data_IF_756764597624
#
_entry.id   IF_756764597624
#
_cell.length_a   1.000
_cell.length_b   1.000
_cell.length_c   1.000
_cell.angle_alpha   90.00
_cell.angle_beta   90.00
_cell.angle_gamma   90.00
#
_symmetry.space_group_name_H-M   'P 1'
#
loop_
_entity.id
_entity.type
_entity.pdbx_description
1 polymer ?
#
# COMPACT_ATOMS: atom_id res chain seq x y z
N UNK A 1 2.13 -25.62 -7.61
CA UNK A 1 2.56 -24.63 -6.47
C UNK A 1 1.65 -23.47 -6.35
N UNK A 2 1.88 -22.67 -7.83
CA UNK A 2 1.49 -21.24 -7.38
C UNK A 2 -0.33 -20.56 -7.14
N UNK A 3 -0.58 -21.73 -8.36
CA UNK A 3 -2.42 -21.73 -8.45
C UNK A 3 -2.85 -22.10 -7.24
N UNK A 4 -2.45 -23.13 -6.51
CA UNK A 4 -3.06 -23.84 -5.14
C UNK A 4 -2.83 -22.94 -3.82
N UNK A 5 -1.72 -21.88 -3.83
CA UNK A 5 -1.35 -20.92 -3.01
C UNK A 5 -2.89 -20.14 -3.28
N UNK A 6 -2.85 -19.46 -4.27
CA UNK A 6 -4.25 -18.08 -4.71
C UNK A 6 -5.38 -18.78 -4.69
N UNK A 7 -5.74 -19.92 -4.80
CA UNK A 7 -6.92 -20.63 -4.20
C UNK A 7 -6.69 -21.29 -2.93
N UNK A 8 -6.14 -21.67 -2.30
CA UNK A 8 -6.02 -21.29 -0.65
C UNK A 8 -6.46 -20.64 -0.28
N UNK A 9 -5.91 -19.07 -0.28
CA UNK A 9 -6.16 -18.16 0.20
C UNK A 9 -7.22 -17.20 -0.03
N UNK A 10 -8.55 -18.02 -1.06
CA UNK A 10 -9.42 -17.23 -1.49
C UNK A 10 -10.45 -18.25 -0.84
N UNK A 11 -10.25 -19.44 -0.32
CA UNK A 11 -11.21 -20.45 0.29
C UNK A 11 -10.90 -20.82 1.88
N UNK A 12 -10.18 -20.05 2.06
CA UNK A 12 -10.06 -19.92 3.68
C UNK A 12 -10.44 -19.09 4.42
N UNK A 13 -11.75 -19.12 5.32
CA UNK A 13 -12.41 -18.02 5.95
C UNK A 13 -11.57 -17.23 6.87
N UNK A 14 -10.61 -17.32 7.44
CA UNK A 14 -9.76 -16.79 8.37
C UNK A 14 -8.67 -15.55 7.60
N UNK A 15 -8.94 -15.67 6.11
CA UNK A 15 -8.11 -14.97 5.27
C UNK A 15 -8.08 -13.41 6.01
N UNK A 16 -6.47 -13.45 5.75
CA UNK A 16 -6.22 -11.91 6.24
C UNK A 16 -5.12 -11.51 4.86
N UNK A 17 -4.96 -10.12 4.47
CA UNK A 17 -4.66 -9.69 3.36
C UNK A 17 -3.22 -10.02 3.31
N UNK A 18 -2.45 -10.39 4.44
CA UNK A 18 -0.97 -11.15 4.58
C UNK A 18 -0.64 -12.47 4.16
N UNK A 19 -1.87 -13.29 3.91
CA UNK A 19 -1.75 -14.21 2.98
C UNK A 19 -1.65 -14.37 1.51
N UNK A 20 -1.65 -13.28 1.01
CA UNK A 20 -1.13 -13.05 -0.30
C UNK A 20 -0.24 -12.86 -0.98
N UNK A 21 0.81 -12.99 0.33
CA UNK A 21 2.33 -12.77 0.20
C UNK A 21 2.61 -14.40 0.25
N UNK A 22 1.80 -15.49 0.21
CA UNK A 22 2.08 -16.92 0.03
C UNK A 22 1.89 -17.26 -1.48
N UNK A 23 1.61 -16.43 -2.15
CA UNK A 23 1.22 -16.62 -3.76
C UNK A 23 2.28 -15.68 -4.48
N UNK A 24 2.60 -14.78 -3.62
CA UNK A 24 4.02 -13.95 -4.38
C UNK A 24 5.03 -14.07 -4.91
N UNK A 25 5.86 -15.38 -3.57
CA UNK A 25 6.71 -15.53 -3.56
C UNK A 25 6.90 -16.89 -4.63
N UNK A 26 5.93 -17.91 -5.49
CA UNK A 26 5.91 -18.70 -6.45
C UNK A 26 6.14 -17.39 -7.94
N UNK A 27 5.16 -16.70 -8.02
CA UNK A 27 4.71 -15.72 -8.41
C UNK A 27 6.10 -15.18 -8.75
N UNK A 28 6.76 -14.62 -7.97
CA UNK A 28 7.93 -13.61 -8.30
C UNK A 28 9.34 -14.97 -8.71
N UNK A 29 9.14 -15.84 -8.25
CA UNK A 29 10.49 -17.16 -8.84
C UNK A 29 9.63 -17.59 -10.23
N UNK A 30 8.55 -17.57 -10.57
CA UNK A 30 8.22 -17.49 -12.00
C UNK A 30 8.62 -16.14 -12.74
N UNK A 31 8.05 -15.58 -12.18
CA UNK A 31 8.54 -14.12 -13.21
C UNK A 31 10.20 -14.09 -13.55
N UNK A 32 11.19 -14.45 -12.18
CA UNK A 32 12.33 -14.62 -12.53
C UNK A 32 12.72 -15.54 -13.68
N UNK A 33 12.52 -16.50 -13.72
CA UNK A 33 12.54 -17.54 -14.69
C UNK A 33 12.52 -17.25 -15.99
N UNK A 34 11.27 -16.84 -16.61
CA UNK A 34 10.70 -16.09 -17.92
C UNK A 34 11.38 -14.95 -18.07
N UNK A 35 11.97 -13.82 -16.97
CA UNK A 35 12.61 -12.48 -17.15
C UNK A 35 14.22 -13.26 -17.62
N UNK A 36 14.90 -14.50 -16.86
CA UNK A 36 16.21 -15.41 -17.10
C UNK A 36 16.10 -15.57 -18.75
N UNK A 37 14.49 -16.52 -19.03
CA UNK A 37 15.00 -17.07 -20.49
C UNK A 37 14.86 -16.22 -21.37
N UNK A 38 14.03 -14.90 -21.56
CA UNK A 38 14.19 -13.99 -22.47
C UNK A 38 15.72 -12.97 -22.30
N UNK A 39 16.11 -13.06 -21.37
CA UNK A 39 17.57 -12.10 -21.09
C UNK A 39 18.70 -12.74 -21.36
N UNK A 40 18.68 -14.07 -20.87
CA UNK A 40 19.29 -15.65 -20.96
C UNK A 40 20.36 -15.87 -22.29
N UNK A 41 19.29 -15.57 -23.25
CA UNK A 41 19.94 -16.10 -24.91
C UNK A 41 20.60 -14.77 -25.07
N UNK A 42 21.63 -14.87 -24.99
CA UNK A 42 23.01 -13.86 -25.47
C UNK A 42 23.28 -13.61 -27.69
N UNK A 43 22.38 -13.65 -27.73
CA UNK A 43 22.59 -13.39 -28.93
C UNK A 43 22.70 -11.97 -28.79
N UNK A 44 23.70 -11.51 -29.54
CA UNK A 44 24.22 -9.91 -29.79
C UNK A 44 22.85 -8.87 -29.89
N UNK A 45 22.61 -8.55 -29.23
CA UNK A 45 21.38 -7.50 -29.21
C UNK A 45 22.16 -5.74 -30.39
N UNK A 46 23.44 -6.49 -31.20
CA UNK A 46 23.91 -5.37 -31.80
C UNK A 46 22.71 -5.32 -33.46
N UNK A 47 21.58 -4.00 -33.65
CA UNK A 47 20.90 -4.07 -34.43
C UNK A 47 19.77 -3.91 -34.11
N UNK A 48 19.16 -4.79 -33.21
CA UNK A 48 17.85 -5.02 -32.68
C UNK A 48 17.34 -3.97 -31.30
N UNK A 49 18.48 -3.56 -30.60
CA UNK A 49 18.71 -2.48 -29.20
C UNK A 49 17.61 -1.30 -29.23
N UNK A 50 17.30 -0.68 -31.01
CA UNK A 50 16.97 0.79 -31.24
C UNK A 50 15.62 0.08 -30.97
N UNK A 51 14.87 -0.63 -31.82
CA UNK A 51 13.50 -1.51 -31.75
C UNK A 51 13.07 -1.52 -30.58
N UNK A 52 14.00 -2.25 -29.93
CA UNK A 52 13.34 -2.28 -28.68
C UNK A 52 13.63 -1.43 -27.29
N UNK A 53 14.10 -0.05 -27.73
CA UNK A 53 14.18 0.66 -27.12
C UNK A 53 12.96 1.26 -27.42
N UNK A 54 12.69 1.37 -28.85
CA UNK A 54 11.57 2.15 -28.79
C UNK A 54 10.42 1.91 -28.87
N UNK A 55 10.16 0.36 -28.96
CA UNK A 55 9.04 -0.09 -28.36
C UNK A 55 8.29 -0.32 -26.92
N UNK A 56 9.62 -0.11 -25.89
CA UNK A 56 9.31 -0.14 -24.66
C UNK A 56 9.52 1.22 -23.90
N UNK A 57 9.65 2.40 -24.96
CA UNK A 57 9.06 3.13 -24.49
C UNK A 57 7.41 3.92 -25.21
N UNK A 58 7.29 3.27 -25.94
CA UNK A 58 5.95 3.50 -26.81
C UNK A 58 4.70 2.49 -25.24
N UNK A 59 5.25 1.09 -25.22
CA UNK A 59 4.65 0.70 -24.07
C UNK A 59 4.86 1.24 -22.59
N UNK A 60 5.92 1.78 -22.34
CA UNK A 60 6.09 2.50 -21.05
C UNK A 60 4.97 3.53 -21.13
N UNK A 61 4.36 4.46 -21.73
CA UNK A 61 3.78 5.77 -21.74
C UNK A 61 2.53 5.06 -21.78
N UNK A 62 2.29 4.57 -22.66
CA UNK A 62 0.79 3.75 -22.74
C UNK A 62 0.35 2.86 -21.55
N UNK A 63 1.63 2.03 -20.48
CA UNK A 63 0.90 1.46 -19.33
C UNK A 63 0.88 2.85 -18.34
N UNK A 64 1.52 3.47 -18.29
CA UNK A 64 1.51 4.74 -17.34
C UNK A 64 0.17 5.65 -17.80
N UNK A 65 -0.19 5.56 -18.82
CA UNK A 65 -1.48 6.38 -19.15
C UNK A 65 -2.56 5.15 -18.55
N UNK A 66 -2.78 4.03 -18.58
CA UNK A 66 -3.13 2.76 -18.11
C UNK A 66 -3.39 2.87 -16.83
N UNK A 67 -2.19 2.89 -16.06
CA UNK A 67 -2.24 2.92 -14.48
C UNK A 67 -2.82 4.50 -13.79
N UNK A 68 -2.78 5.42 -14.45
CA UNK A 68 -3.29 7.05 -14.01
C UNK A 68 -4.73 6.64 -13.93
N UNK A 69 -5.23 6.18 -15.06
CA UNK A 69 -6.78 5.59 -15.42
C UNK A 69 -7.18 4.98 -14.37
N UNK A 70 -6.73 3.88 -14.56
CA UNK A 70 -7.29 2.76 -13.27
C UNK A 70 -7.27 3.32 -11.64
N UNK A 71 -6.31 4.01 -11.37
CA UNK A 71 -5.98 4.58 -10.17
C UNK A 71 -7.35 5.90 -10.04
N UNK A 72 -7.15 6.70 -11.15
CA UNK A 72 -8.60 7.86 -11.15
C UNK A 72 -9.83 6.89 -10.94
N UNK A 73 -10.29 5.56 -11.68
CA UNK A 73 -11.39 5.31 -11.31
C UNK A 73 -11.54 4.11 -10.20
N UNK A 74 -10.45 3.79 -9.40
CA UNK A 74 -10.47 3.74 -7.79
C UNK A 74 -10.69 4.64 -7.19
N UNK A 75 -10.22 5.57 -7.46
CA UNK A 75 -10.52 7.03 -6.42
C UNK A 75 -11.99 7.36 -6.37
N UNK A 76 -12.86 7.11 -7.60
CA UNK A 76 -13.95 8.08 -8.09
C UNK A 76 -13.41 9.61 -8.45
N UNK A 77 -12.36 9.54 -9.12
CA UNK A 77 -12.03 10.87 -9.50
C UNK A 77 -12.20 10.72 -11.23
N UNK A 78 -13.13 11.88 -11.77
CA UNK A 78 -13.55 12.37 -13.28
C UNK A 78 -12.22 13.39 -13.26
N UNK A 79 -11.94 13.16 -14.42
CA UNK A 79 -10.91 14.08 -14.75
C UNK A 79 -11.81 15.39 -15.52
N UNK A 80 -13.23 15.32 -16.22
CA UNK A 80 -14.10 15.67 -16.87
C UNK A 80 -15.37 15.84 -15.80
N UNK A 81 -16.18 17.22 -15.59
CA UNK A 81 -17.07 17.28 -14.99
C UNK A 81 -18.38 16.56 -15.23
N UNK A 82 -18.69 16.64 -16.68
CA UNK A 82 -19.84 15.97 -17.04
C UNK A 82 -19.84 14.46 -17.68
N UNK A 83 -18.49 13.78 -17.38
CA UNK A 83 -18.21 12.47 -18.09
C UNK A 83 -18.37 11.33 -16.97
N UNK A 84 -18.90 10.19 -17.78
CA UNK A 84 -19.36 8.87 -17.27
C UNK A 84 -18.16 8.40 -16.42
N UNK A 85 -18.70 8.02 -14.96
CA UNK A 85 -17.61 7.11 -13.95
C UNK A 85 -16.98 6.27 -14.57
N UNK A 86 -16.74 5.40 -15.56
CA UNK A 86 -16.55 4.28 -15.76
C UNK A 86 -15.21 5.19 -17.20
N UNK A 87 -15.52 5.95 -17.55
CA UNK A 87 -14.04 6.91 -18.73
C UNK A 87 -13.03 6.62 -18.27
N UNK A 88 -12.37 6.38 -17.14
CA UNK A 88 -10.88 6.27 -17.01
C UNK A 88 -11.13 5.02 -17.24
N UNK A 89 -12.06 3.58 -16.43
CA UNK A 89 -12.19 2.11 -17.07
C UNK A 89 -11.86 2.07 -18.25
N UNK A 90 -12.57 2.52 -19.57
CA UNK A 90 -12.54 2.47 -21.02
C UNK A 90 -11.65 2.93 -21.08
N UNK A 91 -11.09 3.81 -20.94
CA UNK A 91 -9.55 4.73 -21.55
C UNK A 91 -8.44 3.69 -21.04
N UNK A 92 -8.55 2.97 -19.90
CA UNK A 92 -7.01 2.39 -19.44
C UNK A 92 -7.48 0.88 -20.33
N UNK A 93 -8.60 0.37 -20.22
CA UNK A 93 -8.71 -1.35 -20.88
C UNK A 93 -8.30 -0.87 -22.70
N UNK A 94 -8.87 0.51 -23.24
CA UNK A 94 -8.54 0.69 -24.60
C UNK A 94 -7.00 0.88 -24.62
N UNK A 95 -6.38 1.47 -24.24
CA UNK A 95 -4.97 1.93 -24.35
C UNK A 95 -4.37 0.48 -23.66
N UNK A 96 -4.67 0.02 -23.20
CA UNK A 96 -4.20 -1.78 -22.85
C UNK A 96 -4.14 -2.71 -24.31
N UNK A 97 -5.24 -2.59 -24.42
CA UNK A 97 -5.60 -3.39 -26.02
C UNK A 97 -4.63 -2.61 -27.01
N UNK A 98 -4.71 -1.82 -26.89
CA UNK A 98 -3.97 -0.62 -27.99
C UNK A 98 -2.17 -1.25 -28.06
N UNK A 99 -1.93 -1.38 -26.26
CA UNK A 99 -0.55 -1.64 -26.16
C UNK A 99 -0.48 -3.11 -26.81
N UNK A 100 -1.33 -3.83 -26.73
CA UNK A 100 -1.16 -5.32 -26.67
C UNK A 100 -1.08 -5.47 -28.64
N UNK A 101 -1.88 -4.90 -29.15
CA UNK A 101 -1.64 -4.36 -30.66
C UNK A 101 -1.06 -4.07 -31.72
N UNK A 102 0.32 -3.00 -30.26
CA UNK A 102 1.96 -2.43 -30.93
C UNK A 102 2.82 -3.38 -30.68
N UNK A 103 2.39 -4.44 -29.66
CA UNK A 103 3.16 -4.91 -29.15
C UNK A 103 2.90 -6.75 -30.04
N UNK A 104 1.46 -7.18 -31.13
CA UNK A 104 1.90 -7.87 -31.85
C UNK A 104 2.49 -7.16 -33.42
N UNK A 105 2.12 -6.65 -33.43
CA UNK A 105 2.74 -5.36 -34.97
C UNK A 105 4.17 -5.56 -34.71
N UNK A 106 5.00 -4.97 -33.65
CA UNK A 106 6.25 -4.71 -33.63
C UNK A 106 6.77 -6.57 -33.79
N UNK A 107 6.24 -7.34 -33.13
CA UNK A 107 6.20 -8.91 -33.29
C UNK A 107 6.12 -9.13 -34.90
N UNK A 108 5.38 -9.42 -35.84
CA UNK A 108 5.09 -9.52 -36.68
C UNK A 108 5.70 -8.26 -37.46
N UNK A 109 6.67 -7.15 -37.65
CA UNK A 109 7.37 -6.43 -38.32
C UNK A 109 9.16 -6.28 -38.08
N UNK A 110 9.07 -6.88 -37.19
CA UNK A 110 10.69 -7.24 -36.80
C UNK A 110 10.96 -8.78 -36.27
N UNK A 111 10.89 -8.66 -34.72
CA UNK A 111 11.08 -10.19 -34.50
C UNK A 111 10.38 -10.15 -32.83
N UNK A 112 10.05 -11.32 -32.67
CA UNK A 112 8.93 -12.00 -31.30
C UNK A 112 9.97 -11.96 -30.38
N UNK A 113 10.97 -12.14 -30.06
CA UNK A 113 11.95 -11.79 -29.27
C UNK A 113 12.31 -10.26 -28.45
N UNK A 114 12.36 -9.41 -30.00
CA UNK A 114 12.54 -7.90 -29.45
C UNK A 114 11.65 -7.50 -28.99
N UNK A 115 9.81 -7.65 -29.42
CA UNK A 115 8.99 -7.07 -29.02
C UNK A 115 8.80 -7.82 -27.65
N UNK A 116 8.92 -9.25 -27.32
CA UNK A 116 9.20 -9.86 -25.79
C UNK A 116 9.79 -9.03 -24.97
N UNK A 117 11.22 -8.52 -25.22
CA UNK A 117 12.04 -8.02 -24.41
C UNK A 117 11.65 -6.29 -24.74
N UNK A 118 11.40 -5.68 -25.35
CA UNK A 118 10.55 -4.57 -24.90
C UNK A 118 9.72 -4.44 -24.52
N UNK A 119 8.25 -4.98 -24.49
CA UNK A 119 7.44 -5.44 -23.64
C UNK A 119 7.73 -6.02 -22.10
N UNK A 120 8.64 -6.53 -21.74
CA UNK A 120 9.02 -6.73 -20.54
C UNK A 120 9.85 -5.97 -20.23
N UNK A 121 10.37 -4.87 -20.85
CA UNK A 121 10.97 -3.91 -20.17
C UNK A 121 10.26 -2.79 -19.52
N UNK A 122 8.93 -2.36 -20.46
CA UNK A 122 8.27 -1.78 -20.29
C UNK A 122 7.30 -2.20 -19.09
N UNK A 123 6.91 -3.49 -19.29
CA UNK A 123 5.89 -3.74 -17.74
C UNK A 123 6.86 -3.57 -16.54
N UNK A 124 7.90 -4.33 -16.60
CA UNK A 124 8.61 -4.10 -15.33
C UNK A 124 9.44 -3.07 -15.03
N UNK A 125 9.47 -2.05 -15.64
CA UNK A 125 10.05 -0.54 -15.13
C UNK A 125 8.76 -0.38 -14.66
N UNK A 126 7.39 -0.55 -15.44
CA UNK A 126 5.99 0.28 -14.55
C UNK A 126 5.60 -0.41 -13.39
N UNK A 127 5.94 -1.64 -13.42
CA UNK A 127 5.61 -2.48 -12.35
C UNK A 127 6.78 -2.01 -10.91
N UNK A 128 8.22 -1.65 -11.27
CA UNK A 128 9.29 -1.39 -10.50
C UNK A 128 8.57 -0.16 -9.67
N UNK A 129 8.55 0.42 -10.54
CA UNK A 129 7.96 2.45 -10.05
C UNK A 129 7.14 2.46 -9.27
N UNK A 130 5.78 1.88 -9.92
CA UNK A 130 4.32 1.35 -9.15
C UNK A 130 4.77 0.96 -7.79
N UNK A 131 5.37 0.18 -7.96
CA UNK A 131 5.77 -1.17 -6.29
C UNK A 131 6.65 -0.04 -5.66
N UNK A 132 7.79 1.14 -5.90
CA UNK A 132 8.39 2.01 -4.91
C UNK A 132 7.56 3.00 -4.48
N UNK A 133 6.50 3.77 -5.92
CA UNK A 133 5.50 4.40 -5.51
C UNK A 133 4.41 4.12 -4.12
N UNK A 134 4.08 2.74 -4.50
CA UNK A 134 2.86 2.20 -3.38
C UNK A 134 3.64 2.23 -2.58
N UNK A 135 4.72 1.46 -2.09
CA UNK A 135 5.61 0.88 -0.58
C UNK A 135 6.10 2.48 -0.23
N UNK A 136 6.10 3.35 -0.47
CA UNK A 136 6.68 4.69 -0.75
C UNK A 136 5.53 5.48 -0.18
N UNK A 137 3.97 5.34 -0.61
CA UNK A 137 2.67 6.09 -0.02
C UNK A 137 2.26 5.48 0.96
N UNK A 138 2.58 3.52 1.20
CA UNK A 138 1.91 2.99 2.43
C UNK A 138 2.85 3.81 3.58
N UNK A 139 4.32 3.34 3.63
CA UNK A 139 4.98 4.02 4.59
C UNK A 139 5.45 5.29 4.57
N UNK A 140 4.92 6.38 4.18
CA UNK A 140 5.07 7.72 4.58
C UNK A 140 3.67 8.59 4.67
N UNK A 141 2.76 8.58 3.26
CA UNK A 141 1.99 9.37 3.45
C UNK A 141 0.39 8.59 3.48
N UNK A 142 0.43 7.38 4.04
CA UNK A 142 -0.94 6.94 3.93
C UNK A 142 -0.52 5.47 5.11
N UNK A 143 0.57 5.99 5.88
CA UNK A 143 0.73 4.88 6.71
C UNK A 143 -0.24 4.87 8.19
N UNK A 144 -1.23 5.83 8.42
CA UNK A 144 -2.54 5.93 9.10
C UNK A 144 -4.07 5.94 8.34
N UNK A 145 -3.76 5.22 6.99
CA UNK A 145 -5.11 5.34 6.53
C UNK A 145 -5.91 3.91 6.43
N UNK A 146 -6.85 3.61 7.30
CA UNK A 146 -7.59 2.89 7.33
C UNK A 146 -8.31 1.77 6.17
N UNK A 147 -8.05 2.39 5.01
CA UNK A 147 -8.01 2.04 4.02
C UNK A 147 -7.13 0.90 3.18
N UNK A 148 -6.01 1.38 4.20
CA UNK A 148 -4.45 0.60 3.39
C UNK A 148 -5.13 -0.98 4.35
N UNK A 149 -5.03 -1.98 3.24
CA UNK A 149 -4.70 -3.56 3.86
C UNK A 149 -3.73 -3.92 4.38
N UNK A 150 -2.89 -2.74 4.93
CA UNK A 150 -1.79 -3.82 6.10
C UNK A 150 -1.78 -3.24 7.26
N UNK A 151 -3.11 -2.04 7.28
CA UNK A 151 -3.48 -1.54 8.71
C UNK A 151 -4.70 -1.80 9.39
N UNK A 152 -4.57 -3.18 10.06
CA UNK A 152 -5.82 -4.17 10.42
C UNK A 152 -6.39 -3.63 11.52
N UNK A 153 -5.57 -2.43 12.43
CA UNK A 153 -6.03 -1.64 13.17
C UNK A 153 -5.77 -0.09 13.15
N UNK A 154 -7.11 0.50 13.43
CA UNK A 154 -6.91 2.10 13.41
C UNK A 154 -5.81 2.63 14.02
N UNK A 155 -4.63 2.63 13.64
CA UNK A 155 -3.68 3.59 14.29
C UNK A 155 -3.51 4.94 14.73
N UNK A 156 -3.76 4.97 15.97
CA UNK A 156 -4.11 5.97 16.22
C UNK A 156 -3.15 7.48 15.91
N UNK A 157 -3.76 8.24 14.91
CA UNK A 157 -2.93 9.12 14.43
C UNK A 157 -2.10 10.05 15.48
N UNK A 158 -1.26 10.27 15.62
CA UNK A 158 -0.10 11.09 16.24
C UNK A 158 0.06 10.49 18.06
N UNK A 159 -0.36 8.90 18.17
CA UNK A 159 -0.50 8.63 19.16
C UNK A 159 1.63 9.09 19.68
N UNK A 160 2.13 9.07 18.30
CA UNK A 160 3.78 9.52 19.99
C UNK A 160 3.73 10.84 19.72
N UNK A 161 2.73 11.67 19.40
CA UNK A 161 3.07 13.16 19.75
C UNK A 161 1.73 13.55 20.98
N UNK A 162 0.59 12.75 21.61
CA UNK A 162 0.03 12.49 22.93
C UNK A 162 0.79 11.97 23.48
N UNK A 163 1.96 10.96 23.28
CA UNK A 163 2.98 10.36 24.29
C UNK A 163 4.06 11.51 24.90
N UNK A 164 4.39 12.21 24.19
CA UNK A 164 5.50 13.23 24.01
C UNK A 164 4.64 14.69 24.72
N UNK A 165 3.28 15.02 24.28
CA UNK A 165 2.85 15.59 25.38
C UNK A 165 2.55 15.50 26.80
N UNK A 166 2.28 14.47 27.14
CA UNK A 166 2.17 14.12 28.41
C UNK A 166 3.69 13.71 28.81
N UNK A 167 5.07 13.44 28.36
CA UNK A 167 5.83 13.83 28.77
C UNK A 167 6.28 15.67 29.32
N UNK A 168 6.03 16.55 28.05
CA UNK A 168 5.98 17.38 28.86
C UNK A 168 5.15 17.76 29.74
N UNK A 169 4.16 17.32 29.85
CA UNK A 169 3.41 17.93 31.39
C UNK A 169 3.69 17.02 32.62
N UNK A 170 3.91 15.73 32.26
CA UNK A 170 4.93 15.46 33.52
C UNK A 170 5.58 16.45 34.42
N UNK A 171 6.66 16.62 33.15
CA UNK A 171 7.70 17.61 33.84
C UNK A 171 7.65 18.71 34.41
N UNK A 172 6.75 19.18 33.86
CA UNK A 172 6.20 20.69 34.10
C UNK A 172 5.57 20.86 35.24
N UNK A 173 4.59 19.58 35.86
CA UNK A 173 3.49 19.42 36.73
C UNK A 173 3.67 18.99 38.02
N UNK A 174 4.58 17.47 37.89
CA UNK A 174 5.03 16.57 38.96
C UNK A 174 6.75 16.44 39.09
N UNK A 175 7.94 17.16 37.87
CA UNK A 175 8.86 17.62 37.80
C UNK A 175 9.45 16.14 37.50
N UNK A 176 8.88 15.35 37.36
CA UNK A 176 9.32 13.84 36.35
C UNK A 176 8.90 13.27 35.04
N UNK A 177 9.43 12.66 34.72
CA UNK A 177 9.65 12.46 32.85
C UNK A 177 8.38 11.62 32.96
N UNK A 178 8.09 10.50 33.74
CA UNK A 178 6.67 9.85 33.59
C UNK A 178 6.12 9.07 34.82
N UNK A 179 6.25 10.37 36.14
CA UNK A 179 5.51 9.87 37.21
C UNK A 179 3.79 10.46 37.52
N UNK A 180 3.50 10.89 35.88
CA UNK A 180 2.14 11.43 35.86
C UNK A 180 1.03 10.76 35.94
N UNK A 181 -0.17 10.72 36.20
CA UNK A 181 -1.30 9.83 37.08
C UNK A 181 -2.14 9.94 35.32
N UNK A 182 -2.28 9.32 34.85
CA UNK A 182 -3.01 9.39 33.56
C UNK A 182 -4.16 8.57 33.45
N UNK A 183 -5.56 8.76 33.10
CA UNK A 183 -6.17 7.84 33.51
C UNK A 183 -6.74 7.92 31.81
N UNK A 184 -7.64 6.50 30.97
CA UNK A 184 -7.74 6.61 29.94
C UNK A 184 -8.98 5.76 30.09
N UNK A 185 -10.25 6.21 29.44
CA UNK A 185 -11.52 5.92 28.91
C UNK A 185 -11.16 4.88 27.98
N UNK A 186 -11.27 3.66 28.14
CA UNK A 186 -11.93 2.49 27.53
C UNK A 186 -13.33 2.84 26.33
N UNK A 187 -12.27 3.10 24.70
CA UNK A 187 -13.26 2.97 23.83
C UNK A 187 -13.13 1.95 23.07
N UNK A 188 -14.02 0.62 23.24
CA UNK A 188 -14.02 -0.35 22.04
C UNK A 188 -13.80 -0.02 20.54
N UNK A 189 -14.31 1.04 20.43
CA UNK A 189 -13.83 1.77 18.96
C UNK A 189 -12.51 1.83 18.42
N UNK A 190 -11.87 2.11 19.45
CA UNK A 190 -10.33 3.07 19.19
C UNK A 190 -9.22 2.70 20.27
N UNK A 191 -9.46 1.68 21.72
CA UNK A 191 -8.94 2.14 22.40
C UNK A 191 -9.27 0.77 23.61
N UNK A 192 -8.22 -0.29 23.47
CA UNK A 192 -8.32 -1.43 24.09
C UNK A 192 -6.88 -1.63 25.32
N UNK A 193 -6.99 -2.14 26.35
CA UNK A 193 -5.31 -2.23 27.42
C UNK A 193 -4.58 -2.30 26.64
N UNK A 194 -4.45 -3.62 25.72
CA UNK A 194 -3.93 -4.31 25.02
C UNK A 194 -3.02 -3.42 23.59
N UNK A 195 -4.27 -2.26 23.29
CA UNK A 195 -3.95 -1.92 22.08
C UNK A 195 -2.72 -0.93 21.64
N UNK A 196 -2.33 -0.10 20.66
CA UNK A 196 -1.17 1.09 20.70
C UNK A 196 -1.43 1.87 21.57
N UNK A 197 -2.13 2.26 22.27
CA UNK A 197 -2.33 3.52 22.67
C UNK A 197 -1.30 3.19 24.47
N UNK A 198 -2.09 1.73 25.01
CA UNK A 198 -1.25 1.09 26.04
C UNK A 198 0.60 0.80 25.98
N UNK A 199 0.30 0.54 24.74
CA UNK A 199 2.06 0.20 24.04
C UNK A 199 2.83 1.55 24.26
N UNK A 200 2.09 3.06 23.78
CA UNK A 200 2.76 4.06 23.51
C UNK A 200 2.75 4.94 24.88
N UNK A 201 2.18 4.29 25.96
CA UNK A 201 1.79 4.99 27.54
C UNK A 201 2.59 3.70 28.69
N UNK A 202 3.10 2.89 27.75
CA UNK A 202 4.19 1.78 28.28
C UNK A 202 4.95 2.27 29.57
N UNK A 203 5.53 3.70 28.96
CA UNK A 203 6.69 3.66 30.36
C UNK A 203 6.12 4.77 31.25
N UNK A 204 4.71 5.02 31.60
CA UNK A 204 4.09 5.89 32.43
C UNK A 204 3.25 4.80 33.77
N UNK A 205 4.33 4.37 34.69
CA UNK A 205 3.62 3.41 35.50
C UNK A 205 2.03 3.41 36.39
N UNK A 206 1.66 5.03 36.55
CA UNK A 206 0.51 5.14 36.79
C UNK A 206 -0.53 5.30 35.32
N UNK A 207 -0.53 5.14 34.52
CA UNK A 207 -1.96 4.62 33.62
C UNK A 207 -2.62 3.87 34.15
N UNK A 208 -3.66 3.91 34.12
CA UNK A 208 -5.33 3.44 34.71
C UNK A 208 -6.32 3.43 33.06
N UNK A 209 -6.57 2.39 32.59
CA UNK A 209 -7.77 2.23 32.08
C UNK A 209 -9.00 1.71 32.40
N UNK A 210 -9.91 2.71 32.59
CA UNK A 210 -11.18 2.43 32.87
C UNK A 210 -12.56 2.34 32.12
N UNK A 211 -13.66 2.05 32.22
CA UNK A 211 -14.68 1.56 31.35
C UNK A 211 -15.90 2.90 31.85
N UNK A 212 -15.58 3.82 32.57
CA UNK A 212 -16.23 4.69 32.42
C UNK A 212 -15.56 5.88 33.69
N UNK A 213 -15.85 7.44 33.32
CA UNK A 213 -15.19 7.81 34.11
C UNK A 213 -16.24 8.39 35.67
N UNK A 214 -15.95 8.01 37.17
CA UNK A 214 -16.26 8.16 38.08
C UNK A 214 -15.68 9.71 38.48
N UNK A 215 -16.48 10.52 39.22
CA UNK A 215 -15.95 11.39 40.20
C UNK A 215 -14.58 11.19 40.79
N UNK A 216 -14.41 10.12 41.13
CA UNK A 216 -13.46 9.31 42.44
C UNK A 216 -12.14 9.21 41.81
N UNK A 217 -12.31 8.80 40.27
CA UNK A 217 -11.45 7.89 39.37
C UNK A 217 -10.64 9.07 38.43
N UNK A 218 -10.70 10.28 38.45
CA UNK A 218 -10.38 11.56 37.86
C UNK A 218 -9.14 12.13 38.18
N UNK A 219 -8.14 11.40 37.13
CA UNK A 219 -6.82 12.00 37.60
C UNK A 219 -6.33 13.27 37.11
N UNK A 220 -5.14 13.91 37.23
CA UNK A 220 -5.07 15.23 36.40
C UNK A 220 -5.06 15.17 34.91
N UNK A 221 -4.85 14.15 34.42
CA UNK A 221 -4.76 13.69 32.84
C UNK A 221 -5.86 13.12 32.40
N UNK A 222 -7.13 13.38 31.70
CA UNK A 222 -8.21 12.37 31.39
C UNK A 222 -7.41 12.23 29.41
N UNK A 223 -7.76 11.11 29.61
CA UNK A 223 -7.46 10.40 27.62
C UNK A 223 -9.27 9.83 27.38
N UNK A 224 -9.82 10.55 26.60
CA UNK A 224 -11.31 10.17 26.00
C UNK A 224 -11.20 10.18 24.70
N UNK A 225 -11.54 9.59 24.23
CA UNK A 225 -12.81 9.74 22.41
C UNK A 225 -13.43 10.78 22.75
N UNK A 226 -13.64 11.72 21.12
CA UNK A 226 -14.17 13.08 20.91
C UNK A 226 -15.72 12.32 20.99
N UNK A 227 -16.10 11.44 20.86
CA UNK A 227 -17.36 10.53 20.93
C UNK A 227 -18.09 10.54 22.21
N UNK A 228 -17.16 10.07 23.31
CA UNK A 228 -17.24 9.91 24.71
C UNK A 228 -17.79 10.97 25.70
N UNK A 229 -18.13 12.32 25.09
CA UNK A 229 -18.75 13.47 25.94
C UNK A 229 -20.19 13.54 25.60
#
# INVERSE_FOLDING_TARGET
AGIGAVLFGQIYSGRAASDALWAVFPLALLGGKVLAEVFAEGETMEGEWQTVAAQAGVLFVMLVFAYFNLGAYSRNITFVVSSSPYLPLVLASGVVTLGLLVTVLFAAGWSKKAAARGGMIALGTVMLVGTLGAGWGVTQSRADDPRELWNPAPTVKNARLLAQTLLDISNRTVGSNYDLEVVVLNDPGWNDQDGLLAWELRNFPKVRFVDALAPEALGPVVIASETAS
#
